data_IF_612293347075
#
_entry.id   IF_612293347075
#
_cell.length_a   1.000
_cell.length_b   1.000
_cell.length_c   1.000
_cell.angle_alpha   90.00
_cell.angle_beta   90.00
_cell.angle_gamma   90.00
#
_symmetry.space_group_name_H-M   'P 1'
#
loop_
_entity.id
_entity.type
_entity.pdbx_description
1 polymer ?
#
# COMPACT_ATOMS: atom_id res chain seq x y z
N UNK A 1 -20.02 -9.48 -13.30
CA UNK A 1 -19.42 -8.68 -12.29
C UNK A 1 -18.24 -9.18 -12.95
N UNK A 2 -17.06 -8.30 -12.96
CA UNK A 2 -16.00 -9.02 -13.42
C UNK A 2 -15.13 -9.19 -12.61
N UNK A 3 -14.47 -10.11 -11.76
CA UNK A 3 -13.50 -10.76 -11.03
C UNK A 3 -12.38 -9.76 -11.18
N UNK A 4 -11.34 -9.12 -10.03
CA UNK A 4 -10.54 -7.92 -10.51
C UNK A 4 -9.11 -9.22 -10.41
N UNK A 5 -9.27 -9.77 -9.21
CA UNK A 5 -8.33 -10.57 -8.26
C UNK A 5 -9.11 -12.08 -8.07
N UNK A 6 -8.25 -13.33 -8.13
CA UNK A 6 -8.71 -14.44 -7.46
C UNK A 6 -7.05 -14.80 -6.71
N UNK A 7 -7.68 -15.61 -6.09
CA UNK A 7 -6.53 -16.25 -4.70
C UNK A 7 -6.17 -15.13 -3.64
N UNK A 8 -6.76 -14.39 -3.50
CA UNK A 8 -6.28 -13.43 -2.11
C UNK A 8 -6.33 -13.44 -0.92
N UNK A 9 -5.45 -14.30 -0.18
CA UNK A 9 -5.36 -14.44 1.14
C UNK A 9 -5.66 -13.97 1.96
N UNK A 10 -5.45 -12.54 2.25
CA UNK A 10 -5.81 -11.44 3.25
C UNK A 10 -5.72 -10.04 2.54
N UNK A 11 -6.90 -10.03 2.10
CA UNK A 11 -7.05 -8.54 1.18
C UNK A 11 -7.29 -7.44 2.53
N UNK A 12 -6.27 -6.58 2.20
CA UNK A 12 -6.17 -5.42 2.98
C UNK A 12 -6.01 -4.22 2.24
N UNK A 13 -4.66 -3.04 2.63
CA UNK A 13 -4.63 -1.87 2.77
C UNK A 13 -5.24 -1.44 0.72
N UNK A 14 -5.68 -0.21 0.72
CA UNK A 14 -5.81 -0.22 -0.47
C UNK A 14 -5.59 1.60 -0.33
N UNK A 15 -5.41 2.22 -1.51
CA UNK A 15 -5.34 3.72 -1.82
C UNK A 15 -5.25 4.16 -3.53
N UNK A 16 -5.34 5.71 -4.17
CA UNK A 16 -4.90 6.11 -5.04
C UNK A 16 -4.02 6.85 -4.78
N UNK A 17 -3.24 7.36 -6.52
CA UNK A 17 -2.82 7.94 -6.27
C UNK A 17 -3.11 9.38 -6.56
N UNK A 18 -2.84 10.72 -6.10
CA UNK A 18 -3.65 12.45 -6.30
C UNK A 18 -4.55 12.09 -7.32
N UNK A 19 -3.62 11.97 -8.41
CA UNK A 19 -4.33 11.73 -10.08
C UNK A 19 -5.25 10.79 -10.05
N UNK A 20 -5.52 10.14 -9.16
CA UNK A 20 -6.44 9.47 -9.89
C UNK A 20 -6.07 8.08 -10.83
N UNK A 21 -4.53 7.98 -11.20
CA UNK A 21 -4.47 7.08 -12.16
C UNK A 21 -3.93 5.73 -11.82
N UNK A 22 -3.73 5.86 -10.52
CA UNK A 22 -3.09 4.20 -9.96
C UNK A 22 -3.57 4.01 -8.96
N UNK A 23 -3.60 2.92 -8.49
CA UNK A 23 -4.45 2.29 -7.05
C UNK A 23 -3.17 1.29 -6.74
N UNK A 24 -3.14 1.38 -5.26
CA UNK A 24 -2.37 0.61 -4.78
C UNK A 24 -3.15 -0.33 -3.74
N UNK A 25 -2.70 -1.73 -3.46
CA UNK A 25 -3.19 -2.46 -2.95
C UNK A 25 -2.03 -3.69 -2.00
N UNK A 26 -2.92 -4.36 -0.89
CA UNK A 26 -1.98 -5.33 -0.30
C UNK A 26 -2.98 -6.72 -0.28
N UNK A 27 -2.25 -8.09 -0.32
CA UNK A 27 -2.60 -8.87 -0.06
C UNK A 27 -1.66 -9.29 0.58
N UNK A 28 -1.77 -9.32 2.45
CA UNK A 28 -0.56 -9.47 3.30
C UNK A 28 0.40 -10.63 3.16
N UNK A 29 -0.05 -11.82 3.00
CA UNK A 29 0.94 -12.77 2.74
C UNK A 29 2.19 -12.89 1.47
N UNK A 30 1.44 -11.96 0.54
CA UNK A 30 2.33 -11.87 -0.20
C UNK A 30 3.67 -10.79 -0.42
N UNK A 31 3.50 -10.29 1.23
CA UNK A 31 4.49 -9.15 1.18
C UNK A 31 4.92 -7.98 0.44
N UNK A 32 4.17 -8.04 -0.54
CA UNK A 32 3.99 -6.89 -1.81
C UNK A 32 3.04 -6.20 -1.55
N UNK A 33 3.78 -4.83 -1.96
CA UNK A 33 2.93 -3.33 -2.07
C UNK A 33 2.43 -3.66 -3.62
N UNK A 34 1.19 -3.81 -3.95
CA UNK A 34 1.22 -4.01 -5.56
C UNK A 34 0.66 -2.41 -6.32
N UNK A 35 0.95 -2.60 -7.34
CA UNK A 35 -0.05 -1.20 -7.98
C UNK A 35 -0.70 -1.32 -9.37
N UNK A 36 -1.83 -1.20 -9.91
CA UNK A 36 -2.61 -1.08 -10.92
C UNK A 36 -2.42 0.23 -11.96
N UNK A 37 -2.62 0.37 -12.66
CA UNK A 37 -3.43 1.46 -13.88
C UNK A 37 -4.86 1.28 -13.28
N UNK A 38 -5.47 2.61 -13.60
CA UNK A 38 -7.04 2.89 -13.41
C UNK A 38 -6.95 3.76 -14.52
N UNK A 39 -8.08 3.53 -15.22
CA UNK A 39 -8.29 3.49 -16.62
C UNK A 39 -9.24 5.15 -16.73
N UNK A 40 -8.57 6.46 -17.18
CA UNK A 40 -8.99 7.48 -16.83
C UNK A 40 -10.65 7.74 -17.03
N UNK A 41 -11.30 7.41 -18.21
CA UNK A 41 -12.62 7.18 -19.08
C UNK A 41 -13.64 6.34 -18.09
N UNK A 42 -12.98 5.20 -17.79
CA UNK A 42 -13.98 3.84 -17.35
C UNK A 42 -13.53 3.45 -15.74
N UNK A 43 -12.63 3.73 -15.23
CA UNK A 43 -12.23 3.03 -13.80
C UNK A 43 -11.79 1.79 -14.05
N UNK A 44 -11.21 1.20 -15.10
CA UNK A 44 -11.23 -0.04 -15.05
C UNK A 44 -9.65 -0.38 -14.11
N UNK A 45 -9.16 -1.03 -13.46
CA UNK A 45 -8.07 -1.39 -13.23
C UNK A 45 -7.53 -2.88 -13.86
N UNK A 46 -6.59 -2.49 -14.12
CA UNK A 46 -5.11 -3.41 -14.94
C UNK A 46 -3.63 -3.36 -14.54
N UNK A 47 -2.96 -4.16 -15.36
CA UNK A 47 -1.42 -3.53 -15.27
C UNK A 47 -1.10 -3.96 -13.94
N UNK A 48 -1.72 -4.99 -13.25
CA UNK A 48 -0.89 -5.00 -11.70
C UNK A 48 0.37 -5.50 -11.92
N UNK A 49 1.46 -5.08 -10.91
CA UNK A 49 3.05 -4.85 -11.05
C UNK A 49 2.85 -4.35 -9.62
N UNK A 50 4.51 -5.46 -9.32
CA UNK A 50 5.00 -4.88 -7.60
C UNK A 50 5.67 -3.25 -7.35
N UNK A 51 4.83 -2.47 -6.79
CA UNK A 51 5.35 -1.55 -6.57
C UNK A 51 6.74 -1.52 -5.39
N UNK A 52 6.26 -2.74 -4.55
CA UNK A 52 7.54 -2.51 -3.46
C UNK A 52 6.92 -3.92 -2.73
N UNK A 53 8.52 -4.42 -2.08
CA UNK A 53 8.46 -5.96 -1.37
C UNK A 53 8.94 -5.69 -0.46
N UNK A 54 8.27 -5.85 0.75
CA UNK A 54 8.74 -6.30 2.00
C UNK A 54 9.34 -7.04 2.21
N UNK A 55 10.95 -7.05 2.85
CA UNK A 55 11.91 -8.04 3.28
C UNK A 55 11.52 -8.85 4.11
N UNK A 56 12.02 -9.99 4.23
CA UNK A 56 12.03 -10.85 5.29
C UNK A 56 12.01 -10.48 6.96
N UNK A 57 11.53 -10.40 7.83
CA UNK A 57 11.73 -10.12 9.17
C UNK A 57 11.02 -8.54 9.35
N UNK A 58 11.05 -7.87 8.24
CA UNK A 58 10.40 -6.54 8.38
C UNK A 58 8.77 -6.10 8.98
N UNK A 59 8.27 -7.89 9.01
CA UNK A 59 6.69 -7.69 9.49
C UNK A 59 5.89 -7.79 7.76
N UNK A 60 4.99 -7.87 7.99
CA UNK A 60 3.51 -7.87 6.58
C UNK A 60 3.33 -7.09 6.72
N UNK A 61 2.85 -6.06 5.04
CA UNK A 61 2.08 -5.05 4.95
C UNK A 61 0.42 -4.86 5.15
N UNK A 62 -0.03 -4.17 5.96
CA UNK A 62 -1.36 -4.30 6.45
C UNK A 62 -2.12 -3.52 5.58
N UNK A 63 -2.71 -2.16 6.71
CA UNK A 63 -3.30 -0.85 6.01
C UNK A 63 -2.36 -0.23 5.46
N UNK A 64 -2.75 0.60 4.14
CA UNK A 64 -1.72 1.73 3.20
C UNK A 64 -2.60 3.06 3.58
N UNK A 65 -2.12 4.27 3.22
CA UNK A 65 -2.66 5.39 3.07
C UNK A 65 -1.41 6.56 2.06
N UNK A 66 -2.36 7.08 0.83
CA UNK A 66 -1.27 7.90 0.04
C UNK A 66 -1.74 9.54 0.34
N UNK A 67 -0.03 9.84 0.14
CA UNK A 67 -0.20 11.53 0.60
C UNK A 67 -0.46 12.33 -0.25
N UNK A 68 -0.03 13.75 0.08
CA UNK A 68 -0.58 14.55 -1.46
C UNK A 68 0.89 14.28 -2.63
N UNK A 69 1.36 14.04 -2.32
CA UNK A 69 3.10 13.68 -2.88
C UNK A 69 3.28 12.31 -3.59
N UNK A 70 2.20 11.81 -3.32
CA UNK A 70 1.71 10.40 -4.16
C UNK A 70 2.63 9.57 -3.28
N UNK A 71 3.31 9.33 -2.53
CA UNK A 71 4.43 8.62 -1.74
C UNK A 71 2.94 7.70 -0.90
N UNK A 72 3.75 6.29 -0.84
CA UNK A 72 2.44 5.33 -0.40
C UNK A 72 2.74 5.21 1.16
N UNK A 73 1.83 5.08 1.99
CA UNK A 73 2.54 4.57 3.83
C UNK A 73 1.83 3.69 3.83
N UNK A 74 2.49 2.46 4.79
CA UNK A 74 2.18 1.30 4.87
C UNK A 74 2.33 0.95 6.55
N UNK A 75 1.39 0.41 6.75
CA UNK A 75 1.68 -0.39 8.23
C UNK A 75 2.50 -1.60 8.13
N UNK A 76 3.16 -2.05 9.26
CA UNK A 76 3.92 -3.11 9.33
C UNK A 76 3.43 -4.52 10.44
N UNK A 77 2.37 -4.82 10.21
CA UNK A 77 2.09 -5.84 11.12
C UNK A 77 3.13 -6.94 11.71
N UNK A 78 3.56 -7.34 12.71
CA UNK A 78 5.11 -7.88 13.20
C UNK A 78 5.93 -7.49 13.26
N UNK A 79 6.15 -5.95 12.37
CA UNK A 79 7.18 -4.68 11.93
C UNK A 79 7.43 -3.95 13.10
N UNK A 80 6.80 -3.32 13.48
CA UNK A 80 6.82 -2.54 14.43
C UNK A 80 6.87 -0.51 13.77
N UNK A 81 6.62 -0.70 12.91
CA UNK A 81 6.82 0.41 12.00
C UNK A 81 5.42 0.90 11.31
N UNK A 82 5.60 1.99 10.75
CA UNK A 82 4.92 2.90 9.41
C UNK A 82 6.13 2.85 8.48
N UNK A 83 6.05 2.57 7.14
CA UNK A 83 7.23 2.99 6.36
C UNK A 83 6.59 3.75 4.93
N UNK A 84 7.26 4.47 4.44
CA UNK A 84 6.70 5.50 3.58
C UNK A 84 8.00 5.17 2.41
N UNK A 85 7.25 5.31 1.42
CA UNK A 85 7.26 4.42 -0.18
C UNK A 85 7.42 5.85 -1.05
N UNK A 86 8.25 6.25 -1.76
CA UNK A 86 8.27 7.27 -2.79
C UNK A 86 7.00 7.01 -4.20
N UNK A 87 6.55 7.74 -4.87
CA UNK A 87 6.15 7.19 -6.00
C UNK A 87 6.92 6.40 -6.85
N UNK A 88 7.93 5.99 -6.94
CA UNK A 88 8.80 4.97 -7.63
C UNK A 88 9.10 3.96 -7.00
N UNK A 89 8.44 3.77 -5.90
CA UNK A 89 8.19 2.26 -5.25
C UNK A 89 9.75 2.34 -4.33
N UNK A 90 10.74 3.44 -4.34
CA UNK A 90 11.50 3.29 -3.25
C UNK A 90 11.51 3.84 -1.79
N UNK A 91 12.45 2.91 -0.95
CA UNK A 91 11.62 3.74 0.86
C UNK A 91 12.74 4.44 1.40
N UNK A 92 11.84 5.52 1.49
CA UNK A 92 12.32 6.88 1.85
C UNK A 92 12.28 7.06 3.44
N UNK A 93 10.83 6.80 3.85
CA UNK A 93 10.97 6.99 5.79
C UNK A 93 10.74 5.59 6.48
N UNK A 94 11.29 5.34 7.63
CA UNK A 94 10.72 4.42 8.30
C UNK A 94 10.19 5.39 9.77
N UNK A 95 8.78 5.06 10.65
CA UNK A 95 8.31 5.31 11.68
C UNK A 95 8.11 4.32 12.01
N UNK A 96 9.47 4.49 13.57
CA UNK A 96 9.24 2.86 14.44
C UNK A 96 8.74 3.15 15.40
N UNK A 97 7.40 2.36 15.91
CA UNK A 97 6.70 2.48 16.84
C UNK A 97 6.56 1.75 18.17
N UNK A 98 6.15 1.69 19.42
CA UNK A 98 6.88 1.00 20.29
C UNK A 98 5.46 0.03 20.61
N UNK A 99 5.28 -0.60 19.45
CA UNK A 99 3.80 -1.68 19.26
C UNK A 99 4.51 -2.48 18.39
N UNK A 100 4.22 -4.03 18.12
CA UNK A 100 4.74 -4.85 16.97
C UNK A 100 3.83 -4.90 16.06
N UNK A 101 2.40 -5.17 16.64
CA UNK A 101 1.00 -5.39 15.37
C UNK A 101 0.88 -3.91 15.25
N UNK A 102 0.90 -3.39 13.83
CA UNK A 102 1.00 -1.93 13.70
C UNK A 102 -0.56 -2.44 11.91
N UNK A 103 -1.28 -1.95 12.75
CA UNK A 103 -2.21 -2.30 11.56
C UNK A 103 -2.50 -2.04 10.54
N UNK A 104 -3.15 -0.31 10.65
CA UNK A 104 -2.94 1.07 9.40
C UNK A 104 -2.40 2.12 9.88
N UNK A 105 -2.48 3.15 8.72
CA UNK A 105 -2.32 4.66 9.37
C UNK A 105 -2.82 5.26 8.29
N UNK A 106 -3.30 6.81 9.14
CA UNK A 106 -4.05 7.70 7.83
C UNK A 106 -3.43 8.94 8.47
N UNK A 107 -3.63 9.89 7.39
CA UNK A 107 -3.11 11.52 7.98
C UNK A 107 -4.45 11.93 8.92
N UNK A 108 -4.12 12.74 9.86
CA UNK A 108 -5.29 13.69 9.99
C UNK A 108 -4.95 15.00 10.49
N UNK A 109 -5.86 15.86 10.77
CA UNK A 109 -5.41 17.73 10.83
C UNK A 109 -5.87 18.06 9.91
N UNK A 110 -5.87 19.49 9.84
CA UNK A 110 -6.35 20.74 8.19
C UNK A 110 -5.18 20.55 7.71
N UNK A 111 -5.86 20.47 6.52
CA UNK A 111 -4.68 20.77 5.21
C UNK A 111 -4.79 22.59 4.72
#
# INVERSE_FOLDING_TARGET
MDLLLDDVAVSNGTGWSPDGRLMYYIDSPTRRIDVFDVGAADGRITNRRSFALIEEGAGFPDGLCVDADGCVWVALWAGGAVRRYTPGGELDRVIPLPVPLVTACTFGGRT
#
